data_IF_054623844306
#
_entry.id   IF_054623844306
#
_cell.length_a   1.000
_cell.length_b   1.000
_cell.length_c   1.000
_cell.angle_alpha   90.00
_cell.angle_beta   90.00
_cell.angle_gamma   90.00
#
_symmetry.space_group_name_H-M   'P 1'
#
loop_
_entity.id
_entity.type
_entity.pdbx_description
1 polymer ?
#
# COMPACT_ATOMS: atom_id res chain seq x y z
N UNK A 1 6.81 -25.50 10.06
CA UNK A 1 6.33 -24.14 9.93
C UNK A 1 7.61 -23.35 9.28
N UNK A 2 7.22 -22.46 8.74
CA UNK A 2 8.36 -21.55 8.40
C UNK A 2 8.82 -20.53 9.25
N UNK A 3 9.73 -20.04 9.18
CA UNK A 3 10.25 -19.15 10.26
C UNK A 3 10.04 -17.87 9.70
N UNK A 4 10.08 -17.61 8.00
CA UNK A 4 9.98 -16.52 7.60
C UNK A 4 8.53 -15.39 7.99
N UNK A 5 7.62 -16.60 7.47
CA UNK A 5 6.16 -16.09 7.79
C UNK A 5 6.25 -15.08 9.04
N UNK A 6 6.47 -15.49 10.36
CA UNK A 6 6.36 -15.23 11.40
C UNK A 6 7.27 -13.67 11.71
N UNK A 7 9.07 -13.93 11.01
CA UNK A 7 9.37 -12.83 11.03
C UNK A 7 8.87 -11.41 10.00
N UNK A 8 8.18 -11.81 8.48
CA UNK A 8 7.54 -10.88 7.91
C UNK A 8 6.01 -10.29 8.50
N UNK A 9 5.34 -11.37 8.85
CA UNK A 9 4.09 -10.94 9.93
C UNK A 9 4.38 -9.68 11.05
N UNK A 10 5.37 -10.23 12.10
CA UNK A 10 5.89 -9.43 13.12
C UNK A 10 6.42 -7.93 12.49
N UNK A 11 7.48 -8.28 11.10
CA UNK A 11 8.25 -6.69 11.09
C UNK A 11 6.96 -6.17 10.20
N UNK A 12 5.73 -6.46 9.32
CA UNK A 12 4.51 -5.36 9.14
C UNK A 12 3.76 -5.04 10.22
N UNK A 13 4.11 -5.71 11.45
CA UNK A 13 3.25 -4.97 12.38
C UNK A 13 3.87 -3.49 13.10
N UNK A 14 5.17 -3.56 12.91
CA UNK A 14 5.77 -2.51 14.05
C UNK A 14 6.26 -1.31 12.96
N UNK A 15 6.12 -1.86 11.56
CA UNK A 15 5.83 -0.57 9.72
C UNK A 15 4.78 -0.20 9.87
N UNK A 16 3.38 -1.00 9.94
CA UNK A 16 1.96 -0.51 9.97
C UNK A 16 1.83 0.52 11.02
N UNK A 17 1.79 -0.14 12.54
CA UNK A 17 1.72 0.80 13.62
C UNK A 17 2.52 2.02 13.32
N UNK A 18 4.04 2.51 13.11
CA UNK A 18 4.67 3.06 12.91
C UNK A 18 5.59 3.18 14.39
N UNK A 19 5.85 2.12 15.06
CA UNK A 19 6.43 1.43 16.36
C UNK A 19 7.98 1.76 16.37
N UNK A 20 8.34 2.43 17.24
CA UNK A 20 10.05 2.76 17.47
C UNK A 20 10.31 3.43 16.54
N UNK A 21 9.60 4.68 15.74
CA UNK A 21 9.68 5.66 15.43
C UNK A 21 9.37 7.06 15.36
N UNK A 22 9.38 7.36 16.87
CA UNK A 22 9.40 8.26 17.65
C UNK A 22 8.73 8.97 17.47
N UNK A 23 7.41 9.33 16.32
CA UNK A 23 6.57 9.75 16.15
C UNK A 23 5.50 9.59 17.15
N UNK A 24 4.90 8.60 17.27
CA UNK A 24 3.50 8.43 18.16
C UNK A 24 4.20 8.74 19.78
N UNK A 25 5.23 8.72 20.23
CA UNK A 25 5.74 9.26 21.52
C UNK A 25 6.02 11.08 21.49
N UNK A 26 5.83 11.64 20.02
CA UNK A 26 5.91 12.74 20.18
C UNK A 26 4.68 13.44 20.48
N UNK A 27 3.89 12.43 19.55
CA UNK A 27 2.45 13.02 19.63
C UNK A 27 1.77 13.11 20.57
N UNK A 28 1.85 11.74 21.13
CA UNK A 28 1.35 11.36 22.91
C UNK A 28 2.11 12.37 24.20
N UNK A 29 2.97 12.96 23.31
CA UNK A 29 3.81 13.97 24.92
C UNK A 29 2.92 15.62 24.92
N UNK A 30 1.96 15.96 23.31
CA UNK A 30 0.78 16.69 23.56
C UNK A 30 -0.39 16.88 24.13
N UNK A 31 -0.09 15.52 24.67
CA UNK A 31 -2.00 15.01 25.27
C UNK A 31 -1.95 15.67 26.74
N UNK A 32 -2.83 15.82 27.59
CA UNK A 32 -3.17 16.10 28.97
C UNK A 32 -3.22 15.17 29.42
N UNK A 33 -2.32 15.17 30.65
CA UNK A 33 -1.83 14.35 31.66
C UNK A 33 -2.60 13.10 32.49
N UNK A 34 -3.72 13.28 32.70
CA UNK A 34 -5.06 12.39 32.41
C UNK A 34 -5.58 12.04 31.31
N UNK A 35 -5.12 11.82 30.20
CA UNK A 35 -5.69 11.15 29.21
C UNK A 35 -5.95 9.79 28.99
N UNK A 36 -6.51 9.28 28.69
CA UNK A 36 -7.31 7.62 28.73
C UNK A 36 -6.15 7.43 27.77
N UNK A 37 -4.51 7.23 27.51
CA UNK A 37 -3.90 6.44 25.90
C UNK A 37 -4.63 5.05 25.73
N UNK A 38 -4.80 4.86 27.35
CA UNK A 38 -4.75 2.85 26.95
C UNK A 38 -6.10 2.65 25.91
N UNK A 39 -7.54 3.73 25.88
CA UNK A 39 -8.21 3.45 24.89
C UNK A 39 -7.39 3.95 23.98
N UNK A 40 -7.14 4.83 23.52
CA UNK A 40 -6.77 5.67 22.40
C UNK A 40 -5.86 4.78 21.54
N UNK A 41 -4.95 3.31 22.57
CA UNK A 41 -3.78 2.79 21.50
C UNK A 41 -4.66 1.52 21.16
N UNK A 42 -5.61 1.34 21.88
CA UNK A 42 -6.82 0.04 21.29
C UNK A 42 -7.54 0.30 20.18
N UNK A 43 -8.41 1.86 19.92
CA UNK A 43 -8.68 2.37 18.96
C UNK A 43 -7.61 2.35 17.89
N UNK A 44 -6.57 3.01 17.94
CA UNK A 44 -5.30 3.03 17.12
C UNK A 44 -5.47 1.58 16.03
N UNK A 45 -4.89 1.01 17.54
CA UNK A 45 -4.32 -0.75 16.99
C UNK A 45 -5.75 -0.89 16.22
N UNK A 46 -6.56 -1.12 16.14
CA UNK A 46 -8.52 -2.24 15.92
C UNK A 46 -8.23 -1.39 14.10
N UNK A 47 -8.19 0.24 14.00
CA UNK A 47 -8.59 1.33 13.04
C UNK A 47 -7.67 0.38 12.14
N UNK A 48 -6.01 0.45 12.24
CA UNK A 48 -4.84 0.12 11.51
C UNK A 48 -5.34 -1.26 11.00
N UNK A 49 -5.81 -2.24 11.88
CA UNK A 49 -5.59 -3.66 11.25
C UNK A 49 -7.41 -3.28 10.05
N UNK A 50 -8.12 -2.64 10.75
CA UNK A 50 -9.80 -2.81 9.67
C UNK A 50 -9.25 -2.24 8.89
N UNK A 51 -8.42 -1.14 8.24
CA UNK A 51 -8.02 -0.49 7.14
C UNK A 51 -7.38 -2.05 6.25
N UNK A 52 -6.12 -2.32 7.21
CA UNK A 52 -5.08 -2.54 6.41
C UNK A 52 -6.29 -4.24 5.71
N UNK A 53 -7.19 -4.62 6.64
CA UNK A 53 -8.16 -5.75 5.89
C UNK A 53 -9.00 -5.22 4.51
N UNK A 54 -9.46 -4.28 4.82
CA UNK A 54 -10.49 -3.40 3.72
C UNK A 54 -9.19 -2.67 2.51
N UNK A 55 -7.99 -2.58 2.69
CA UNK A 55 -7.62 -2.27 1.67
C UNK A 55 -7.00 -3.25 0.90
N UNK A 56 -6.78 -4.74 1.97
CA UNK A 56 -6.19 -5.91 1.11
C UNK A 56 -7.71 -6.35 0.14
N UNK A 57 -8.75 -6.52 0.53
CA UNK A 57 -10.14 -6.43 -0.28
C UNK A 57 -10.01 -5.92 -1.51
N UNK A 58 -9.87 -4.20 -1.27
CA UNK A 58 -10.00 -3.89 -2.59
C UNK A 58 -8.63 -3.98 -3.51
N UNK A 59 -7.89 -4.53 -3.11
CA UNK A 59 -6.66 -4.24 -3.68
C UNK A 59 -6.75 -5.53 -4.28
N UNK A 60 -7.09 -6.85 -4.08
CA UNK A 60 -7.30 -8.10 -4.17
C UNK A 60 -8.35 -8.19 -5.59
N UNK A 61 -9.61 -7.28 -5.16
CA UNK A 61 -10.45 -7.12 -5.95
C UNK A 61 -10.02 -6.27 -7.57
N UNK A 62 -9.05 -5.43 -7.61
CA UNK A 62 -8.74 -4.90 -8.53
C UNK A 62 -7.68 -5.29 -9.07
N UNK A 63 -6.79 -5.73 -8.66
CA UNK A 63 -5.47 -7.28 -9.28
C UNK A 63 -6.56 -8.46 -9.92
N UNK A 64 -7.62 -8.93 -9.44
CA UNK A 64 -8.63 -10.41 -9.94
C UNK A 64 -9.09 -9.63 -10.94
N UNK A 65 -9.77 -8.38 -11.45
CA UNK A 65 -10.61 -8.12 -12.29
C UNK A 65 -9.48 -8.14 -13.55
N UNK A 66 -8.10 -7.43 -13.14
CA UNK A 66 -6.99 -7.09 -14.11
C UNK A 66 -6.65 -8.65 -15.11
N UNK A 67 -6.44 -9.63 -14.22
CA UNK A 67 -5.82 -10.78 -13.73
C UNK A 67 -7.44 -11.86 -15.29
N UNK A 68 -8.47 -11.66 -14.83
CA UNK A 68 -9.46 -11.86 -15.63
C UNK A 68 -9.81 -11.50 -16.99
N UNK A 69 -9.42 -10.03 -16.55
CA UNK A 69 -9.43 -9.66 -18.28
C UNK A 69 -8.12 -9.81 -19.17
N UNK A 70 -7.22 -10.23 -18.92
CA UNK A 70 -5.97 -10.26 -19.19
C UNK A 70 -6.18 -12.07 -20.02
N UNK A 71 -6.60 -12.59 -19.05
CA UNK A 71 -6.98 -14.48 -19.24
C UNK A 71 -7.75 -14.45 -20.18
N UNK A 72 -9.05 -13.85 -20.47
CA UNK A 72 -10.43 -13.65 -21.76
C UNK A 72 -9.63 -13.07 -22.94
N UNK A 73 -8.53 -11.69 -22.37
CA UNK A 73 -8.36 -11.71 -23.93
C UNK A 73 -7.24 -13.21 -24.34
N UNK A 74 -6.23 -13.33 -23.79
CA UNK A 74 -5.45 -14.15 -24.09
C UNK A 74 -6.50 -15.89 -24.77
N UNK A 75 -7.00 -15.75 -24.32
CA UNK A 75 -8.47 -17.47 -24.88
C UNK A 75 -8.91 -16.81 -26.29
N UNK A 76 -8.92 -15.94 -26.25
CA UNK A 76 -9.38 -15.29 -27.72
C UNK A 76 -8.06 -15.28 -28.72
N UNK A 77 -7.10 -15.08 -27.96
CA UNK A 77 -6.28 -14.86 -29.50
C UNK A 77 -5.78 -16.21 -29.66
N UNK A 78 -5.86 -17.05 -28.62
CA UNK A 78 -5.55 -18.39 -28.62
C UNK A 78 -6.36 -19.30 -29.35
N UNK A 79 -7.92 -18.92 -29.46
CA UNK A 79 -8.93 -19.57 -30.66
C UNK A 79 -8.74 -18.80 -31.68
N UNK A 80 -9.11 -17.92 -32.01
CA UNK A 80 -8.25 -16.90 -33.38
C UNK A 80 -7.23 -17.82 -34.10
N UNK A 81 -6.12 -18.19 -33.44
CA UNK A 81 -4.74 -18.76 -33.84
C UNK A 81 -5.12 -20.29 -34.30
N UNK A 82 -6.38 -21.17 -33.42
CA UNK A 82 -6.35 -22.37 -33.71
C UNK A 82 -7.08 -22.46 -34.89
N UNK A 83 -8.61 -21.64 -34.99
CA UNK A 83 -9.49 -21.66 -35.95
C UNK A 83 -8.05 -21.43 -37.52
N UNK A 84 -7.53 -20.89 -37.35
CA UNK A 84 -6.40 -20.21 -38.45
C UNK A 84 -5.48 -21.25 -39.03
N UNK A 85 -5.83 -22.15 -38.14
CA UNK A 85 -4.44 -23.44 -38.01
C UNK A 85 -2.79 -22.29 -38.54
N UNK A 86 -2.84 -21.41 -38.02
CA UNK A 86 -1.78 -20.92 -38.93
C UNK A 86 -0.49 -20.95 -37.92
N UNK A 87 -0.63 -21.60 -36.68
CA UNK A 87 0.67 -21.54 -35.50
C UNK A 87 0.20 -23.15 -35.25
N UNK A 88 2.04 -23.68 -34.90
CA UNK A 88 1.85 -24.96 -34.20
C UNK A 88 1.56 -24.84 -32.97
N UNK A 89 0.89 -26.09 -32.40
CA UNK A 89 0.54 -26.19 -31.54
C UNK A 89 1.90 -25.41 -30.21
N UNK A 90 3.05 -25.86 -30.32
CA UNK A 90 3.94 -25.36 -29.33
C UNK A 90 3.88 -24.00 -29.07
N UNK A 91 3.37 -22.77 -30.55
CA UNK A 91 3.54 -21.59 -30.27
C UNK A 91 2.40 -20.67 -29.74
N UNK A 92 1.24 -21.16 -29.52
CA UNK A 92 0.57 -20.69 -28.63
C UNK A 92 0.42 -20.26 -27.40
N UNK A 93 -0.55 -18.93 -27.20
CA UNK A 93 -0.32 -18.60 -26.00
C UNK A 93 -0.47 -19.50 -24.57
N UNK A 94 -0.04 -19.59 -23.45
CA UNK A 94 -0.35 -20.37 -22.44
C UNK A 94 -1.59 -19.32 -21.19
N UNK A 95 -2.69 -19.40 -21.70
CA UNK A 95 -3.35 -18.43 -20.35
C UNK A 95 -3.24 -19.05 -19.28
N UNK A 96 -2.59 -18.86 -18.26
CA UNK A 96 -2.51 -19.07 -16.87
C UNK A 96 -2.86 -17.69 -16.06
N UNK A 97 -4.07 -17.71 -15.13
CA UNK A 97 -4.59 -17.11 -14.39
C UNK A 97 -3.41 -17.07 -13.08
N UNK A 98 -3.04 -17.95 -12.68
CA UNK A 98 -2.03 -18.24 -11.27
C UNK A 98 -0.73 -17.53 -12.18
N UNK A 99 -0.02 -17.41 -12.64
CA UNK A 99 1.33 -16.93 -13.28
C UNK A 99 0.66 -15.14 -13.26
N UNK A 100 -0.08 -15.01 -13.42
CA UNK A 100 -0.29 -13.24 -13.86
C UNK A 100 -0.43 -12.62 -12.82
N UNK A 101 -1.19 -13.51 -11.51
CA UNK A 101 -1.57 -13.28 -9.97
C UNK A 101 0.00 -13.51 -9.40
N UNK A 102 0.63 -14.22 -9.70
CA UNK A 102 2.02 -14.29 -9.27
C UNK A 102 2.72 -13.43 -9.98
N UNK A 103 2.71 -12.73 -10.64
CA UNK A 103 3.85 -12.06 -11.32
C UNK A 103 3.47 -10.21 -10.50
N UNK A 104 2.42 -10.21 -10.00
CA UNK A 104 1.50 -8.91 -9.95
C UNK A 104 2.03 -8.32 -8.21
N UNK A 105 2.69 -9.88 -7.96
CA UNK A 105 2.03 -9.00 -6.13
C UNK A 105 4.08 -8.83 -5.88
N UNK A 106 4.54 -7.69 -5.73
CA UNK A 106 4.91 -7.20 -4.56
C UNK A 106 5.41 -5.45 -4.60
N UNK A 107 5.28 -4.42 -3.81
CA UNK A 107 6.16 -3.58 -3.78
C UNK A 107 5.39 -2.23 -4.57
N UNK A 108 6.33 -1.40 -5.17
CA UNK A 108 5.69 -0.17 -5.64
C UNK A 108 5.10 -0.40 -7.18
N UNK A 109 5.32 -1.38 -7.93
CA UNK A 109 4.80 -1.86 -9.15
C UNK A 109 3.71 -2.38 -8.93
N UNK A 110 2.99 -2.83 -8.10
CA UNK A 110 1.53 -2.95 -7.96
C UNK A 110 0.84 -1.51 -8.03
N UNK A 111 1.11 -0.48 -7.42
CA UNK A 111 0.37 0.69 -7.64
C UNK A 111 0.46 1.55 -8.43
N UNK A 112 1.60 1.63 -9.29
CA UNK A 112 2.23 2.09 -10.55
C UNK A 112 2.15 1.63 -11.47
N UNK A 113 1.65 0.25 -12.13
CA UNK A 113 1.76 -0.12 -13.19
C UNK A 113 0.16 -1.07 -13.46
N UNK A 114 -0.18 -1.67 -12.07
CA UNK A 114 -0.98 -2.85 -12.02
C UNK A 114 -2.68 -2.13 -11.83
N UNK A 115 -2.17 -1.21 -11.12
CA UNK A 115 -3.84 -0.29 -10.87
C UNK A 115 -3.61 0.82 -11.89
N UNK A 116 -2.69 1.48 -12.49
CA UNK A 116 -2.99 2.38 -13.28
C UNK A 116 -3.52 1.34 -15.18
N UNK A 117 -2.91 0.45 -15.16
CA UNK A 117 -3.46 -0.31 -16.08
C UNK A 117 -5.17 -1.06 -16.03
N UNK A 118 -5.50 -1.40 -14.67
CA UNK A 118 -6.93 -1.66 -14.31
C UNK A 118 -7.68 -0.44 -14.68
N UNK A 119 -7.56 0.63 -13.92
CA UNK A 119 -7.91 2.10 -14.36
C UNK A 119 -8.60 2.58 -15.52
N UNK A 120 -7.23 2.41 -16.54
CA UNK A 120 -7.68 2.70 -17.58
C UNK A 120 -8.73 2.02 -18.57
N UNK A 121 -8.98 0.71 -17.54
CA UNK A 121 -10.16 -0.23 -18.20
C UNK A 121 -11.33 0.17 -17.73
N UNK A 122 -11.44 1.11 -16.89
CA UNK A 122 -12.71 1.64 -16.16
C UNK A 122 -13.18 2.63 -16.51
N UNK A 123 -14.53 2.68 -16.50
CA UNK A 123 -15.61 4.00 -17.91
C UNK A 123 -15.17 5.54 -16.32
N UNK A 124 -14.69 6.63 -17.36
CA UNK A 124 -14.35 7.67 -16.63
C UNK A 124 -13.03 7.57 -15.81
N UNK A 125 -12.03 7.01 -16.18
CA UNK A 125 -10.69 6.16 -16.39
C UNK A 125 -9.88 7.66 -15.40
N UNK A 126 -10.34 8.89 -16.05
CA UNK A 126 -9.26 10.20 -15.67
C UNK A 126 -10.11 10.61 -14.09
N UNK A 127 -11.08 9.87 -13.75
CA UNK A 127 -11.75 10.63 -12.24
C UNK A 127 -11.12 9.17 -11.49
N UNK A 128 -11.02 8.10 -11.93
CA UNK A 128 -10.16 7.19 -11.07
C UNK A 128 -9.14 7.24 -10.71
N UNK A 129 -8.28 7.70 -11.95
CA UNK A 129 -7.19 7.64 -11.89
C UNK A 129 -6.48 8.95 -10.68
N UNK A 130 -7.42 10.27 -10.66
CA UNK A 130 -7.34 11.40 -9.84
C UNK A 130 -7.22 10.71 -8.47
N UNK A 131 -8.98 10.03 -8.08
CA UNK A 131 -9.00 9.95 -6.78
C UNK A 131 -7.87 8.72 -6.14
N UNK A 132 -7.31 7.81 -7.02
CA UNK A 132 -6.32 6.67 -6.41
C UNK A 132 -4.67 7.36 -6.11
N UNK A 133 -4.45 8.41 -6.76
CA UNK A 133 -2.93 9.35 -6.93
C UNK A 133 -3.22 10.41 -5.92
N UNK A 134 -4.30 11.06 -5.55
CA UNK A 134 -4.59 11.54 -4.53
C UNK A 134 -4.74 11.28 -3.11
N UNK A 135 -5.42 9.86 -3.56
CA UNK A 135 -5.20 8.72 -1.88
C UNK A 135 -4.02 8.37 -1.60
N UNK A 136 -2.93 8.06 -2.82
CA UNK A 136 -1.72 7.46 -2.47
C UNK A 136 -0.95 9.01 -1.69
N UNK A 137 -1.39 10.29 -2.10
CA UNK A 137 -0.77 11.27 -2.00
C UNK A 137 -0.73 11.56 -0.72
N UNK A 138 -2.25 11.74 0.12
CA UNK A 138 -2.66 11.47 1.41
C UNK A 138 -1.87 10.75 2.04
N UNK A 139 -1.65 9.31 2.02
CA UNK A 139 -1.42 8.39 3.01
C UNK A 139 0.33 8.64 2.71
N UNK A 140 0.76 9.46 2.18
CA UNK A 140 2.23 9.37 1.62
C UNK A 140 2.42 10.35 2.84
N UNK A 141 1.74 11.46 2.78
CA UNK A 141 1.57 13.05 3.43
C UNK A 141 1.24 12.89 4.94
N UNK A 142 0.72 12.08 5.60
CA UNK A 142 0.36 11.18 6.70
C UNK A 142 1.23 11.01 7.02
N UNK A 143 1.87 9.85 6.38
CA UNK A 143 3.26 9.32 7.10
C UNK A 143 4.49 9.93 7.65
N UNK A 144 4.89 11.07 6.55
CA UNK A 144 5.72 11.59 6.25
C UNK A 144 5.74 13.01 7.76
N UNK A 145 4.60 13.33 7.92
CA UNK A 145 4.43 14.05 9.17
C UNK A 145 4.75 13.71 10.40
N UNK A 146 4.26 12.08 10.59
CA UNK A 146 4.51 11.37 11.92
C UNK A 146 5.97 11.03 11.80
N UNK A 147 6.56 10.86 11.05
CA UNK A 147 8.14 10.75 11.34
C UNK A 147 9.14 11.94 11.18
N UNK A 148 8.60 13.25 10.85
CA UNK A 148 9.20 14.53 10.60
C UNK A 148 9.19 15.28 12.26
N UNK A 149 7.81 14.77 12.61
CA UNK A 149 8.10 15.13 14.03
C UNK A 149 8.46 14.52 14.98
N UNK A 150 8.47 13.54 14.84
CA UNK A 150 9.05 11.95 16.06
C UNK A 150 10.75 12.62 15.48
N UNK A 151 11.58 13.66 14.60
CA UNK A 151 12.69 13.58 14.19
C UNK A 151 13.22 15.01 15.46
N UNK A 152 12.33 15.58 14.85
CA UNK A 152 12.26 17.40 14.88
C UNK A 152 11.84 17.25 16.77
N UNK A 153 10.90 16.65 17.37
CA UNK A 153 11.20 16.73 18.72
C UNK A 153 12.11 15.95 19.34
N UNK A 154 12.81 15.14 19.12
CA UNK A 154 14.29 14.92 19.50
C UNK A 154 15.02 15.68 19.50
N UNK A 155 15.78 16.09 18.18
CA UNK A 155 16.50 17.56 17.70
C UNK A 155 16.26 18.92 18.82
N UNK A 156 14.75 19.24 18.93
CA UNK A 156 14.54 20.27 20.26
C UNK A 156 15.00 19.82 21.21
N UNK A 157 14.57 18.26 21.74
CA UNK A 157 14.73 18.16 23.14
C UNK A 157 16.44 17.91 23.59
N UNK A 158 16.52 17.59 22.88
CA UNK A 158 18.71 17.91 22.79
C UNK A 158 19.61 19.04 22.54
N UNK A 159 18.27 19.85 22.48
CA UNK A 159 19.02 21.44 22.46
C UNK A 159 19.97 21.51 21.30
N UNK A 160 19.83 20.88 20.36
CA UNK A 160 21.41 20.71 19.32
C UNK A 160 21.29 22.26 18.71
N UNK A 161 19.87 22.95 18.77
CA UNK A 161 20.29 24.51 18.12
C UNK A 161 19.42 25.38 19.27
N UNK A 162 20.04 25.97 20.04
CA UNK A 162 19.25 26.29 20.91
C UNK A 162 18.44 27.68 20.58
N UNK A 163 18.85 28.35 19.73
CA UNK A 163 18.93 29.84 19.08
C UNK A 163 18.13 30.00 17.94
N UNK A 164 17.38 28.66 17.23
CA UNK A 164 16.27 28.56 16.00
C UNK A 164 15.57 28.05 16.77
N UNK A 165 13.96 29.07 16.41
CA UNK A 165 13.09 29.07 16.63
C UNK A 165 12.00 27.75 15.94
N UNK A 166 11.18 27.38 16.92
CA UNK A 166 10.79 25.69 16.50
C UNK A 166 10.39 25.72 15.08
N UNK A 167 9.79 26.84 14.94
CA UNK A 167 8.65 27.06 13.59
C UNK A 167 9.68 27.32 12.09
N UNK A 168 10.56 26.85 12.51
CA UNK A 168 11.55 26.52 11.73
C UNK A 168 12.38 25.19 11.23
N UNK A 169 12.34 24.34 12.37
CA UNK A 169 12.37 23.31 12.14
C UNK A 169 11.43 22.50 11.88
N UNK A 170 10.12 22.34 12.30
CA UNK A 170 9.07 22.25 11.78
C UNK A 170 8.79 22.69 10.32
#
# INVERSE_FOLDING_TARGET
>A
LEPVVWLEAGTQIFFSLGLAFGGLIAFSSYNPANNNCYRDALVVSFTNCSTSMFAGVVVFSVIGFKAHSIFDSCVEERTALMALNKTAEADLPVCDLQKELQNSASGTGLAFIIFTEAINQFPAAQLWAVLFFLMLFTLGIDSQFGTLEGVTTSLVDMKLFPNVPKEVIT
#
